data_IF_803982367907
#
_entry.id   IF_803982367907
#
_cell.length_a   1.000
_cell.length_b   1.000
_cell.length_c   1.000
_cell.angle_alpha   90.00
_cell.angle_beta   90.00
_cell.angle_gamma   90.00
#
_symmetry.space_group_name_H-M   'P 1'
#
loop_
_entity.id
_entity.type
_entity.pdbx_description
1 polymer ?
#
# COMPACT_ATOMS: atom_id res chain seq x y z
N UNK A 1 -17.73 4.08 -15.07
CA UNK A 1 -17.36 4.51 -13.35
C UNK A 1 -16.28 2.84 -12.79
N UNK A 2 -16.29 1.80 -13.30
CA UNK A 2 -16.32 0.65 -12.36
C UNK A 2 -14.74 0.62 -12.37
N UNK A 3 -13.99 1.28 -13.27
CA UNK A 3 -12.76 1.31 -13.47
C UNK A 3 -12.03 2.34 -12.41
N UNK A 4 -12.87 3.10 -12.25
CA UNK A 4 -12.05 4.74 -11.22
C UNK A 4 -12.29 3.73 -9.56
N UNK A 5 -13.23 2.90 -9.46
CA UNK A 5 -13.43 2.52 -8.19
C UNK A 5 -12.69 1.23 -7.82
N UNK A 6 -12.48 0.16 -8.65
CA UNK A 6 -10.77 -0.40 -8.77
C UNK A 6 -9.77 0.33 -8.28
N UNK A 7 -9.35 1.38 -8.90
CA UNK A 7 -8.47 2.17 -8.78
C UNK A 7 -8.45 2.65 -7.05
N UNK A 8 -9.14 3.05 -6.86
CA UNK A 8 -9.37 3.70 -5.19
C UNK A 8 -9.32 2.35 -4.42
N UNK A 9 -9.95 1.25 -4.85
CA UNK A 9 -9.77 -0.34 -4.09
C UNK A 9 -8.03 -0.48 -3.79
N UNK A 10 -7.06 -0.27 -5.17
CA UNK A 10 -5.96 -0.67 -4.89
C UNK A 10 -4.96 0.32 -4.09
N UNK A 11 -5.28 1.52 -4.08
CA UNK A 11 -4.84 2.83 -3.48
C UNK A 11 -4.89 2.86 -2.03
N UNK A 12 -6.63 2.25 -1.74
CA UNK A 12 -6.92 1.98 -0.33
C UNK A 12 -6.34 0.53 0.26
N UNK A 13 -5.79 -0.54 -0.40
CA UNK A 13 -4.93 -1.69 -0.41
C UNK A 13 -4.00 -1.36 -0.31
N UNK A 14 -3.35 -0.64 -1.06
CA UNK A 14 -1.67 -0.16 -0.86
C UNK A 14 -1.15 0.95 0.38
N UNK A 15 -2.46 1.58 0.94
CA UNK A 15 -1.79 2.22 2.06
C UNK A 15 -2.13 1.33 3.41
N UNK A 16 -3.42 0.19 3.60
CA UNK A 16 -3.35 -0.66 4.22
C UNK A 16 -2.14 -1.87 4.35
N UNK A 17 -1.65 -2.18 3.35
CA UNK A 17 -0.87 -2.92 3.50
C UNK A 17 0.71 -2.58 4.26
N UNK A 18 0.88 -1.50 3.42
CA UNK A 18 1.96 -0.80 4.00
C UNK A 18 1.88 -0.49 5.70
N UNK A 19 0.58 -0.05 6.28
CA UNK A 19 0.57 0.23 8.08
C UNK A 19 0.84 -1.35 7.84
N UNK A 20 0.16 -2.79 7.90
CA UNK A 20 0.25 -3.86 8.23
C UNK A 20 1.80 -4.04 8.38
N UNK A 21 2.47 -4.19 7.01
CA UNK A 21 3.96 -3.84 6.74
C UNK A 21 4.52 -2.87 8.15
N UNK A 22 4.60 -2.20 8.25
CA UNK A 22 5.04 -1.08 9.41
C UNK A 22 4.76 -1.94 10.77
N UNK A 23 3.31 -2.00 11.22
CA UNK A 23 3.17 -2.75 12.70
C UNK A 23 3.56 -3.77 12.69
N UNK A 24 4.06 -4.63 11.56
CA UNK A 24 5.07 -5.94 11.47
C UNK A 24 6.42 -5.32 11.78
N UNK A 25 6.92 -4.92 11.45
CA UNK A 25 8.51 -4.18 11.60
C UNK A 25 8.65 -3.82 12.99
N UNK A 26 7.64 -3.12 13.41
CA UNK A 26 7.57 -2.65 15.28
C UNK A 26 7.99 -3.73 16.20
N UNK A 27 6.76 -5.15 15.63
CA UNK A 27 6.57 -5.85 16.20
C UNK A 27 8.20 -6.63 16.65
N UNK A 28 8.60 -6.93 14.99
CA UNK A 28 9.79 -7.49 15.31
C UNK A 28 11.31 -6.39 15.37
N UNK A 29 10.78 -5.10 15.55
CA UNK A 29 12.12 -4.34 16.33
C UNK A 29 12.08 -4.56 17.87
N UNK A 30 10.58 -4.82 18.22
CA UNK A 30 10.62 -5.04 19.66
C UNK A 30 10.88 -6.24 19.95
N UNK A 31 10.73 -7.47 19.42
CA UNK A 31 11.64 -8.35 19.58
C UNK A 31 12.73 -8.26 19.68
N UNK A 32 13.21 -7.78 18.99
CA UNK A 32 15.04 -7.80 18.69
C UNK A 32 15.83 -7.09 19.74
N UNK A 33 15.36 -5.97 19.90
CA UNK A 33 16.35 -5.04 20.34
C UNK A 33 15.35 -4.45 22.07
N UNK A 34 13.95 -4.98 22.67
CA UNK A 34 13.36 -4.79 23.68
C UNK A 34 13.08 -3.56 24.30
N UNK A 35 12.80 -2.42 22.81
CA UNK A 35 12.36 -1.03 22.78
C UNK A 35 11.80 -0.86 21.39
N UNK A 36 10.80 -0.07 21.53
CA UNK A 36 9.80 0.43 20.68
C UNK A 36 10.44 1.86 20.74
N UNK A 37 10.42 2.03 19.16
CA UNK A 37 10.95 3.64 18.62
C UNK A 37 9.89 3.81 17.28
N UNK A 38 8.75 4.07 18.03
CA UNK A 38 7.64 4.90 16.92
C UNK A 38 8.37 5.77 16.49
N UNK A 39 8.47 6.07 15.29
CA UNK A 39 9.21 7.11 14.63
C UNK A 39 7.74 7.83 13.16
N UNK A 40 6.92 8.81 14.06
CA UNK A 40 6.05 8.96 12.54
C UNK A 40 6.57 9.31 11.36
N UNK A 41 8.08 9.94 11.13
CA UNK A 41 8.57 9.91 9.76
C UNK A 41 8.71 8.85 9.09
N UNK A 42 9.29 7.42 9.51
CA UNK A 42 9.46 6.39 9.29
C UNK A 42 8.31 5.60 8.83
N UNK A 43 6.90 5.85 9.59
CA UNK A 43 5.85 5.60 8.96
C UNK A 43 4.99 6.26 7.96
N UNK A 44 5.06 7.31 7.63
CA UNK A 44 4.90 8.35 7.12
C UNK A 44 5.48 8.06 5.35
N UNK A 45 6.92 7.86 5.71
CA UNK A 45 7.42 7.33 4.47
C UNK A 45 6.71 5.97 4.09
N UNK A 46 6.87 5.24 4.80
CA UNK A 46 5.75 3.97 4.33
C UNK A 46 4.48 3.95 3.82
N UNK A 47 4.08 4.58 4.11
CA UNK A 47 2.06 5.07 4.10
C UNK A 47 2.58 5.49 2.53
N UNK A 48 3.89 6.67 2.38
CA UNK A 48 3.92 7.42 0.76
C UNK A 48 4.06 6.50 -0.22
N UNK A 49 5.35 5.32 0.13
CA UNK A 49 5.71 4.15 -0.46
C UNK A 49 4.26 3.16 -0.82
N UNK A 50 3.46 2.87 -0.03
CA UNK A 50 2.45 1.93 -0.33
C UNK A 50 1.13 2.61 -0.92
N UNK A 51 1.02 3.49 -0.56
CA UNK A 51 0.19 4.51 -1.72
C UNK A 51 0.50 4.84 -2.98
N UNK A 52 1.53 4.86 -3.19
CA UNK A 52 2.21 5.12 -4.32
C UNK A 52 2.43 3.69 -5.21
N UNK A 53 2.72 2.99 -4.81
CA UNK A 53 2.78 1.49 -5.00
C UNK A 53 1.10 1.21 -5.76
N UNK A 54 0.41 1.15 -4.41
CA UNK A 54 -1.35 1.24 -4.61
C UNK A 54 -1.84 1.97 -6.31
N UNK A 55 -1.56 3.12 -6.35
CA UNK A 55 -1.93 4.38 -7.68
C UNK A 55 -1.21 3.43 -8.59
N UNK A 56 0.03 3.25 -8.66
CA UNK A 56 0.52 2.81 -10.06
C UNK A 56 0.10 1.29 -10.36
N UNK A 57 -0.15 0.74 -9.81
CA UNK A 57 -1.41 -0.74 -9.44
C UNK A 57 -2.53 -0.64 -10.09
N UNK A 58 -3.40 0.37 -9.37
CA UNK A 58 -4.58 0.65 -9.54
C UNK A 58 -4.69 1.42 -10.90
N UNK A 59 -3.67 2.04 -11.20
CA UNK A 59 -3.65 2.95 -12.84
C UNK A 59 -2.95 1.80 -13.83
N UNK A 60 -2.30 0.71 -13.83
CA UNK A 60 -1.97 -0.41 -14.34
C UNK A 60 -3.47 -1.04 -14.57
N UNK A 61 -4.21 -1.12 -13.79
CA UNK A 61 -5.07 -2.22 -13.69
C UNK A 61 -6.38 -1.54 -14.22
N UNK A 62 -6.47 -0.27 -14.57
CA UNK A 62 -7.82 0.18 -15.25
C UNK A 62 -7.24 0.62 -16.94
N UNK A 63 -5.79 0.76 -17.03
CA UNK A 63 -5.39 0.88 -18.47
C UNK A 63 -5.51 -0.86 -18.97
N UNK A 64 -4.68 -1.76 -18.60
CA UNK A 64 -5.37 -3.00 -19.06
C UNK A 64 -6.68 -3.54 -19.32
N UNK A 65 -7.72 -3.13 -18.19
CA UNK A 65 -8.95 -3.16 -18.84
C UNK A 65 -9.32 -1.74 -20.06
N UNK A 66 -8.75 -1.03 -19.84
CA UNK A 66 -9.42 -0.01 -20.97
C UNK A 66 -8.88 -0.41 -22.26
N UNK A 67 -7.76 -1.80 -22.13
CA UNK A 67 -6.90 -2.09 -23.79
C UNK A 67 -7.74 -3.10 -23.89
N UNK A 68 -8.89 -3.74 -23.07
CA UNK A 68 -10.03 -5.02 -22.99
C UNK A 68 -9.19 -6.09 -22.79
N UNK A 69 -8.12 -6.29 -22.29
CA UNK A 69 -7.37 -7.64 -21.67
C UNK A 69 -8.60 -8.62 -20.65
N UNK A 70 -8.86 -9.05 -21.49
CA UNK A 70 -10.12 -10.54 -20.09
C UNK A 70 -8.79 -11.08 -19.49
N UNK A 71 -8.94 -11.07 -18.33
CA UNK A 71 -8.59 -11.82 -17.39
C UNK A 71 -8.22 -10.89 -15.61
N UNK A 72 -8.33 -9.27 -15.75
CA UNK A 72 -7.99 -8.14 -15.06
C UNK A 72 -9.70 -7.26 -15.13
#
# INVERSE_FOLDING_TARGET
>A
MINILFALFSILAGIFLAEIAYVLLLIIEYVMLGSFNFELASAWHYLKVGGGGGCIMGIGIALLRYFGVKGF
#
